data_IF_524958852745
#
_entry.id   IF_524958852745
#
_cell.length_a   1.000
_cell.length_b   1.000
_cell.length_c   1.000
_cell.angle_alpha   90.00
_cell.angle_beta   90.00
_cell.angle_gamma   90.00
#
_symmetry.space_group_name_H-M   'P 1'
#
loop_
_entity.id
_entity.type
_entity.pdbx_description
1 polymer ?
#
# COMPACT_ATOMS: atom_id res chain seq x y z
N UNK A 1 10.71 26.57 11.44
CA UNK A 1 9.47 25.26 11.48
C UNK A 1 9.73 24.35 12.95
N UNK A 2 11.18 24.20 12.98
CA UNK A 2 11.56 23.60 14.51
C UNK A 2 10.59 24.13 15.71
N UNK A 3 10.48 24.82 16.08
CA UNK A 3 9.78 26.00 17.08
C UNK A 3 8.28 25.86 17.18
N UNK A 4 7.73 25.58 15.55
CA UNK A 4 6.51 25.36 15.44
C UNK A 4 6.14 24.17 15.84
N UNK A 5 6.79 22.97 15.53
CA UNK A 5 6.56 21.75 16.08
C UNK A 5 6.31 21.69 17.41
N UNK A 6 6.44 22.16 18.34
CA UNK A 6 5.89 22.25 19.32
C UNK A 6 4.53 22.89 19.79
N UNK A 7 4.27 23.61 18.78
CA UNK A 7 2.58 24.16 19.17
C UNK A 7 1.69 23.04 18.44
N UNK A 8 0.97 22.57 19.08
CA UNK A 8 0.10 21.44 18.70
C UNK A 8 -0.56 21.73 17.20
N UNK A 9 -1.44 22.98 16.73
CA UNK A 9 -1.59 23.60 16.20
C UNK A 9 -1.16 23.35 15.05
N UNK A 10 -0.07 23.30 14.72
CA UNK A 10 1.36 23.76 13.83
C UNK A 10 1.75 22.25 14.00
N UNK A 11 1.90 21.58 14.66
CA UNK A 11 2.53 20.55 14.14
C UNK A 11 2.91 19.62 13.43
N UNK A 12 1.48 19.20 13.03
CA UNK A 12 1.66 18.33 11.33
C UNK A 12 2.01 19.02 10.32
N UNK A 13 1.52 20.41 10.02
CA UNK A 13 1.67 21.26 9.15
C UNK A 13 3.73 21.59 8.79
N UNK A 14 4.14 21.53 10.42
CA UNK A 14 5.50 21.98 10.65
C UNK A 14 6.56 20.62 9.57
N UNK A 15 5.81 19.61 10.53
CA UNK A 15 6.84 18.05 10.12
C UNK A 15 6.67 18.03 8.28
N UNK A 16 5.20 18.11 8.17
CA UNK A 16 5.40 17.57 6.58
C UNK A 16 6.08 19.11 5.96
N UNK A 17 6.11 19.75 6.71
CA UNK A 17 7.22 20.99 5.33
C UNK A 17 8.73 21.09 5.78
N UNK A 18 9.39 20.11 6.64
CA UNK A 18 10.28 19.68 7.22
C UNK A 18 10.34 17.96 6.51
N UNK A 19 9.73 17.55 6.40
CA UNK A 19 9.99 16.04 5.20
C UNK A 19 10.48 16.52 4.21
N UNK A 20 9.91 17.90 3.23
CA UNK A 20 9.74 18.36 1.69
C UNK A 20 11.82 18.98 1.63
N UNK A 21 12.35 18.98 2.73
CA UNK A 21 13.66 19.29 2.85
C UNK A 21 14.06 18.50 3.73
N UNK A 22 14.32 17.15 3.56
CA UNK A 22 15.25 16.55 4.77
C UNK A 22 16.71 17.46 5.39
N UNK A 23 16.69 16.72 6.66
CA UNK A 23 17.68 17.01 7.38
C UNK A 23 17.91 15.88 8.52
N UNK A 24 19.39 15.83 8.79
CA UNK A 24 19.21 14.75 10.07
C UNK A 24 19.41 15.16 11.44
N UNK A 25 19.31 16.70 11.60
CA UNK A 25 19.62 17.19 12.86
C UNK A 25 17.82 17.37 13.31
N UNK A 26 16.82 17.31 12.73
CA UNK A 26 15.22 17.09 12.84
C UNK A 26 14.68 15.52 12.80
N UNK A 27 15.94 14.45 13.15
CA UNK A 27 15.61 12.76 13.08
C UNK A 27 14.38 12.81 13.84
N UNK A 28 13.94 13.29 15.22
CA UNK A 28 13.36 13.24 16.10
C UNK A 28 11.85 13.37 15.78
N UNK A 29 11.60 14.78 15.16
CA UNK A 29 10.72 15.07 14.49
C UNK A 29 10.40 13.87 13.28
N UNK A 30 10.74 13.41 12.59
CA UNK A 30 10.19 12.69 11.20
C UNK A 30 10.01 11.13 12.02
N UNK A 31 10.64 10.35 13.16
CA UNK A 31 10.26 9.67 13.85
C UNK A 31 9.13 9.79 14.59
N UNK A 32 8.52 10.89 14.89
CA UNK A 32 7.23 11.48 15.49
C UNK A 32 6.05 11.52 14.70
N UNK A 33 6.51 11.87 13.34
CA UNK A 33 5.71 11.88 12.44
C UNK A 33 5.10 10.57 11.40
N UNK A 34 6.01 9.00 11.94
CA UNK A 34 5.58 8.19 11.22
C UNK A 34 4.61 7.74 11.98
N UNK A 35 4.21 8.09 13.23
CA UNK A 35 3.09 7.74 13.83
C UNK A 35 1.70 8.62 13.68
N UNK A 36 2.03 9.81 13.07
CA UNK A 36 0.86 10.99 12.87
C UNK A 36 -0.16 9.96 12.23
N UNK A 37 -1.53 10.37 12.22
CA UNK A 37 -3.03 9.98 11.75
C UNK A 37 -2.92 9.98 10.25
N UNK A 38 -2.04 10.68 9.94
CA UNK A 38 -2.22 12.07 8.37
C UNK A 38 -1.48 11.02 7.55
N UNK A 39 -1.98 10.27 6.50
CA UNK A 39 -1.13 9.04 5.86
C UNK A 39 0.13 9.90 5.16
N UNK A 40 -0.42 10.82 4.69
CA UNK A 40 0.85 11.79 3.41
C UNK A 40 2.24 12.08 4.80
N UNK A 41 1.75 12.71 5.70
CA UNK A 41 2.77 12.76 7.24
C UNK A 41 3.95 11.85 7.17
N UNK A 42 2.86 10.65 7.49
CA UNK A 42 3.79 9.01 7.25
C UNK A 42 4.78 9.11 6.48
N UNK A 43 3.70 8.76 5.36
CA UNK A 43 5.23 9.21 3.62
C UNK A 43 6.11 9.84 3.88
N UNK A 44 5.80 11.38 4.03
CA UNK A 44 7.08 12.31 4.08
C UNK A 44 7.83 12.26 4.50
N UNK A 45 7.81 11.88 5.84
CA UNK A 45 8.67 11.34 7.06
C UNK A 45 9.52 9.98 6.64
N UNK A 46 8.95 8.98 6.53
CA UNK A 46 9.43 7.87 5.43
C UNK A 46 10.70 7.93 4.42
N UNK A 47 9.79 8.96 3.73
CA UNK A 47 10.61 9.07 2.62
C UNK A 47 11.93 10.70 2.97
N UNK A 48 11.78 11.03 3.83
CA UNK A 48 12.87 11.94 4.09
C UNK A 48 14.01 11.36 5.33
N UNK A 49 13.19 10.49 5.92
CA UNK A 49 14.42 9.24 6.86
C UNK A 49 15.45 8.30 5.91
N UNK A 50 14.87 8.06 4.80
CA UNK A 50 15.07 6.70 3.60
C UNK A 50 15.94 7.86 2.85
N UNK A 51 15.87 9.17 2.57
CA UNK A 51 17.22 9.72 1.80
C UNK A 51 18.15 10.51 2.48
N UNK A 52 18.35 10.60 3.63
CA UNK A 52 18.77 10.86 5.00
C UNK A 52 19.55 9.23 5.23
N UNK A 53 19.16 8.01 5.23
CA UNK A 53 20.07 6.92 5.38
C UNK A 53 21.71 6.94 5.86
N UNK A 54 21.82 6.51 5.02
CA UNK A 54 23.47 7.11 5.18
C UNK A 54 24.14 7.75 6.25
N UNK A 55 23.59 9.19 6.59
CA UNK A 55 23.76 10.15 7.70
C UNK A 55 23.24 9.46 8.84
N UNK A 56 21.83 9.10 9.20
CA UNK A 56 21.40 8.84 10.38
C UNK A 56 21.47 7.71 10.73
N UNK A 57 22.19 6.74 9.91
CA UNK A 57 22.03 4.79 10.09
C UNK A 57 22.27 4.64 11.54
N UNK A 58 23.85 5.02 11.64
CA UNK A 58 24.40 4.73 12.85
C UNK A 58 23.50 5.07 14.13
N UNK A 59 23.04 6.30 14.10
CA UNK A 59 21.83 7.25 15.49
C UNK A 59 20.90 6.31 15.54
N UNK A 60 20.26 5.86 14.21
CA UNK A 60 18.85 4.74 14.17
C UNK A 60 18.79 3.80 14.67
N UNK A 61 20.03 2.86 14.12
CA UNK A 61 20.61 1.36 14.66
C UNK A 61 20.93 1.55 16.47
N UNK A 62 21.49 2.82 16.88
CA UNK A 62 21.75 2.66 18.41
C UNK A 62 20.86 3.14 19.40
N UNK A 63 19.22 3.79 18.68
CA UNK A 63 18.12 3.72 19.20
C UNK A 63 17.37 2.81 19.25
N UNK A 64 17.23 1.63 18.26
CA UNK A 64 17.04 0.43 17.81
C UNK A 64 17.74 -0.54 19.46
N UNK A 65 18.88 -0.54 19.75
CA UNK A 65 19.30 -1.26 20.60
C UNK A 65 19.27 -0.60 22.00
N UNK A 66 19.20 0.32 22.00
CA UNK A 66 18.76 1.39 23.69
C UNK A 66 17.30 0.93 23.92
N UNK A 67 16.14 0.53 23.11
CA UNK A 67 15.55 -0.47 23.42
C UNK A 67 14.04 1.51 23.39
N UNK A 68 14.72 2.56 22.66
CA UNK A 68 13.70 3.55 22.47
C UNK A 68 12.79 3.93 21.70
N UNK A 69 12.31 2.92 20.58
CA UNK A 69 11.49 3.07 19.39
C UNK A 69 10.13 1.97 19.65
N UNK A 70 9.30 2.40 19.49
CA UNK A 70 7.91 1.68 19.73
C UNK A 70 7.42 0.43 18.56
N UNK A 71 7.14 -0.17 19.14
CA UNK A 71 7.17 -1.58 18.38
C UNK A 71 6.89 -1.47 16.87
N UNK A 72 5.61 -0.70 16.63
CA UNK A 72 4.67 -0.59 15.51
C UNK A 72 5.55 0.21 14.63
N UNK A 73 6.73 1.27 14.61
CA UNK A 73 7.76 1.85 14.33
C UNK A 73 8.59 0.85 13.45
N UNK A 74 8.81 -0.64 13.99
CA UNK A 74 9.92 -1.18 13.77
C UNK A 74 9.93 -1.70 12.12
N UNK A 75 8.84 -1.97 11.68
CA UNK A 75 8.51 -2.03 10.22
C UNK A 75 9.23 -1.00 9.38
N UNK A 76 8.57 0.23 9.79
CA UNK A 76 8.78 1.80 9.08
C UNK A 76 10.83 1.83 9.06
N UNK A 77 11.26 1.74 10.25
CA UNK A 77 12.81 1.46 10.25
C UNK A 77 13.18 0.88 9.53
N UNK A 78 13.11 -1.07 9.63
CA UNK A 78 13.36 -1.70 8.33
C UNK A 78 13.26 -0.89 7.14
N UNK A 79 12.50 -0.58 6.65
CA UNK A 79 12.59 -0.24 5.32
C UNK A 79 13.18 1.12 5.08
N UNK A 80 13.85 2.02 6.02
CA UNK A 80 14.87 2.55 6.20
C UNK A 80 16.35 2.31 6.32
N UNK A 81 16.30 1.35 7.27
CA UNK A 81 17.61 0.57 7.20
C UNK A 81 18.02 -0.08 6.25
N UNK A 82 17.01 -0.75 5.52
CA UNK A 82 17.50 -2.01 4.54
C UNK A 82 17.41 -0.88 3.17
N UNK A 83 18.06 -1.72 2.26
CA UNK A 83 18.05 -1.40 0.29
C UNK A 83 17.48 -2.47 0.27
N UNK A 84 16.30 -2.13 -0.32
CA UNK A 84 15.75 -2.71 -1.29
C UNK A 84 15.96 -3.04 -2.79
N UNK A 85 16.17 -4.11 -2.92
CA UNK A 85 17.00 -4.29 -4.68
C UNK A 85 15.58 -4.35 -5.65
N UNK A 86 15.81 -3.21 -6.53
CA UNK A 86 14.35 -3.22 -7.50
C UNK A 86 14.30 -4.51 -8.61
N UNK A 87 13.11 -5.50 -8.54
CA UNK A 87 12.95 -5.52 -9.69
C UNK A 87 12.59 -4.85 -10.81
N UNK A 88 13.44 -4.86 -11.97
CA UNK A 88 13.76 -4.09 -12.84
C UNK A 88 13.72 -4.57 -14.04
N UNK A 89 13.61 -5.72 -14.57
CA UNK A 89 13.13 -6.23 -15.26
C UNK A 89 11.89 -7.93 -15.70
N UNK A 90 11.24 -7.06 -16.45
CA UNK A 90 10.06 -8.11 -16.30
C UNK A 90 9.80 -8.42 -17.99
N UNK A 91 8.64 -9.65 -18.39
CA UNK A 91 8.33 -9.66 -19.05
C UNK A 91 6.44 -9.46 -19.53
N UNK A 92 6.10 -8.98 -19.83
CA UNK A 92 4.84 -8.65 -19.76
C UNK A 92 3.46 -8.69 -20.71
N UNK A 93 2.76 -8.79 -20.41
CA UNK A 93 1.72 -9.59 -21.69
C UNK A 93 0.51 -9.24 -21.01
N UNK A 94 -0.58 -8.73 -22.30
CA UNK A 94 -1.63 -8.06 -22.45
C UNK A 94 -2.04 -6.89 -23.51
N UNK A 95 -2.97 -6.14 -23.25
CA UNK A 95 -3.59 -6.00 -22.59
C UNK A 95 -5.32 -7.13 -22.62
N UNK A 96 -5.66 -8.03 -21.29
CA UNK A 96 -6.71 -8.83 -21.38
C UNK A 96 -8.20 -8.38 -21.12
N UNK A 97 -8.97 -8.84 -20.92
CA UNK A 97 -10.04 -8.69 -20.19
C UNK A 97 -10.09 -9.04 -18.76
N UNK A 98 -10.84 -8.20 -17.98
CA UNK A 98 -10.44 -8.12 -16.50
C UNK A 98 -10.80 -9.27 -16.42
N UNK A 99 -11.62 -10.46 -16.46
CA UNK A 99 -12.38 -11.35 -16.17
C UNK A 99 -10.75 -12.70 -16.33
N UNK A 100 -9.43 -12.55 -17.22
CA UNK A 100 -8.86 -13.29 -17.55
C UNK A 100 -8.03 -13.35 -16.14
N UNK A 101 -7.58 -14.64 -15.58
CA UNK A 101 -7.03 -15.35 -14.31
C UNK A 101 -5.51 -15.57 -15.09
N UNK A 102 -4.90 -15.73 -13.87
CA UNK A 102 -3.39 -16.16 -13.93
C UNK A 102 -3.30 -17.72 -14.75
N UNK A 103 -4.55 -18.58 -14.70
CA UNK A 103 -4.88 -19.86 -14.84
C UNK A 103 -4.69 -20.42 -16.31
N UNK A 104 -4.65 -19.04 -17.53
CA UNK A 104 -4.62 -19.03 -18.24
C UNK A 104 -3.05 -19.14 -18.96
N UNK A 105 -2.17 -19.17 -18.80
CA UNK A 105 -0.89 -19.59 -18.39
C UNK A 105 -0.33 -20.86 -17.92
N UNK A 106 -1.56 -21.53 -16.92
CA UNK A 106 -1.47 -22.90 -16.59
C UNK A 106 -1.44 -23.06 -15.08
N UNK A 107 -0.89 -24.18 -14.50
CA UNK A 107 -0.07 -24.08 -13.24
C UNK A 107 1.40 -24.08 -13.24
N UNK A 108 1.75 -24.21 -14.16
CA UNK A 108 3.95 -24.06 -14.58
C UNK A 108 3.83 -22.20 -14.81
N UNK A 109 5.15 -22.36 -14.90
CA UNK A 109 5.72 -21.17 -15.42
C UNK A 109 4.98 -20.88 -16.69
N UNK A 110 5.02 -19.29 -17.38
CA UNK A 110 4.66 -18.56 -18.57
C UNK A 110 5.45 -19.40 -19.47
N UNK A 111 5.22 -19.71 -20.33
CA UNK A 111 5.53 -19.73 -21.88
C UNK A 111 6.07 -18.69 -22.38
N UNK A 112 7.21 -18.02 -22.41
CA UNK A 112 7.45 -16.77 -23.42
C UNK A 112 7.04 -16.73 -24.55
N UNK A 113 7.26 -17.94 -25.36
CA UNK A 113 7.07 -17.93 -27.20
C UNK A 113 5.46 -18.27 -27.45
N UNK A 114 4.57 -17.74 -25.86
CA UNK A 114 2.80 -18.53 -26.08
C UNK A 114 2.23 -16.97 -26.97
N UNK A 115 1.25 -17.19 -27.22
CA UNK A 115 0.78 -16.17 -27.63
C UNK A 115 -0.81 -16.27 -27.10
N UNK A 116 -1.56 -15.43 -26.93
CA UNK A 116 -2.91 -15.59 -26.17
C UNK A 116 -3.83 -14.26 -26.44
N UNK A 117 -4.98 -14.81 -26.30
CA UNK A 117 -6.27 -14.17 -26.42
C UNK A 117 -6.23 -12.68 -25.74
N UNK A 118 -6.01 -11.66 -26.19
CA UNK A 118 -5.91 -10.65 -25.15
C UNK A 118 -7.21 -9.57 -25.39
N UNK A 119 -7.69 -8.20 -25.57
CA UNK A 119 -9.23 -7.36 -25.40
C UNK A 119 -9.43 -7.85 -26.92
N UNK A 120 -10.68 -7.74 -27.00
CA UNK A 120 -11.17 -7.66 -28.77
C UNK A 120 -10.55 -8.89 -29.64
N UNK A 121 -9.87 -10.22 -28.81
CA UNK A 121 -9.51 -11.25 -29.20
C UNK A 121 -8.81 -10.43 -29.94
N UNK A 122 -7.67 -9.50 -30.18
CA UNK A 122 -5.99 -9.31 -30.55
C UNK A 122 -5.06 -10.20 -30.14
N UNK A 123 -4.15 -11.06 -30.74
CA UNK A 123 -3.19 -11.75 -30.26
C UNK A 123 -2.48 -10.81 -29.46
N UNK A 124 -1.63 -10.98 -28.54
CA UNK A 124 -0.85 -10.38 -27.20
C UNK A 124 0.14 -11.74 -27.39
N UNK A 125 0.98 -11.07 -27.09
CA UNK A 125 2.46 -12.35 -26.52
C UNK A 125 3.19 -11.33 -25.33
N UNK A 126 4.22 -12.02 -24.78
CA UNK A 126 5.25 -11.82 -24.04
C UNK A 126 6.34 -10.89 -24.82
N UNK A 127 6.56 -9.37 -24.12
CA UNK A 127 7.13 -8.72 -24.34
C UNK A 127 8.49 -8.17 -23.16
N UNK A 128 9.23 -8.01 -23.33
CA UNK A 128 11.01 -7.73 -22.49
C UNK A 128 10.45 -6.44 -22.14
N UNK A 129 9.70 -5.77 -20.97
CA UNK A 129 9.63 -4.61 -20.38
C UNK A 129 11.28 -4.11 -19.64
N UNK A 130 11.69 -3.23 -19.69
CA UNK A 130 13.17 -3.10 -19.08
C UNK A 130 12.56 -1.33 -18.41
N UNK A 131 12.94 -1.03 -17.06
CA UNK A 131 13.21 0.44 -17.01
C UNK A 131 13.72 1.03 -17.55
N UNK A 132 13.39 2.34 -17.97
CA UNK A 132 13.66 3.29 -18.85
C UNK A 132 14.49 4.74 -18.21
N UNK A 133 13.66 5.49 -17.42
CA UNK A 133 13.83 6.75 -16.60
C UNK A 133 13.01 6.72 -15.67
N UNK A 134 12.53 6.29 -14.65
CA UNK A 134 11.70 6.62 -13.07
C UNK A 134 12.72 5.78 -11.94
N UNK A 135 12.34 6.27 -11.19
CA UNK A 135 12.65 5.16 -9.71
C UNK A 135 12.80 4.00 -10.27
N UNK A 136 13.66 3.25 -10.01
CA UNK A 136 14.05 1.88 -10.79
C UNK A 136 12.96 0.76 -10.36
N UNK A 137 12.47 0.65 -9.38
CA UNK A 137 11.19 0.19 -9.20
C UNK A 137 10.12 0.36 -9.81
N UNK A 138 9.51 1.75 -10.45
CA UNK A 138 7.97 1.52 -10.73
C UNK A 138 7.65 1.32 -12.67
N UNK A 139 6.90 0.64 -12.76
CA UNK A 139 6.64 0.23 -13.92
C UNK A 139 5.15 1.20 -14.48
N UNK A 140 5.18 1.59 -15.78
CA UNK A 140 4.11 2.49 -16.18
C UNK A 140 3.27 1.20 -17.18
N UNK A 141 2.27 1.16 -16.73
CA UNK A 141 1.08 -0.10 -17.66
C UNK A 141 0.24 1.15 -18.49
N UNK A 142 0.68 1.98 -18.78
CA UNK A 142 -0.91 2.80 -19.17
C UNK A 142 -0.77 2.93 -20.77
N UNK A 143 0.47 1.96 -21.44
CA UNK A 143 1.00 2.06 -22.56
C UNK A 143 -0.02 1.00 -23.44
N UNK A 144 -0.88 0.18 -22.34
CA UNK A 144 -1.45 -0.79 -22.76
C UNK A 144 -2.65 -0.34 -22.32
N UNK A 145 -3.32 0.78 -22.19
CA UNK A 145 -4.75 1.19 -22.69
C UNK A 145 -4.41 1.66 -23.91
N UNK A 146 -3.38 2.09 -25.00
CA UNK A 146 -3.80 2.17 -25.75
C UNK A 146 -3.58 1.78 -27.18
N UNK A 147 -4.92 1.07 -27.68
CA UNK A 147 -4.51 0.98 -29.04
C UNK A 147 -5.14 2.47 -30.14
N UNK A 148 -4.49 3.35 -29.19
CA UNK A 148 -4.38 4.88 -29.90
C UNK A 148 -5.54 5.49 -29.90
N UNK A 149 -6.64 4.87 -29.02
CA UNK A 149 -8.10 5.37 -28.76
C UNK A 149 -7.62 5.60 -26.94
N UNK A 150 -8.20 6.50 -26.86
CA UNK A 150 -8.61 7.01 -25.24
C UNK A 150 -9.52 5.76 -24.95
N UNK A 151 -10.06 4.78 -24.61
CA UNK A 151 -11.34 4.46 -24.20
C UNK A 151 -11.63 6.01 -23.55
N UNK A 152 -13.16 6.59 -24.26
CA UNK A 152 -13.32 7.55 -23.45
C UNK A 152 -14.20 7.18 -22.00
N UNK A 153 -13.72 8.29 -21.18
CA UNK A 153 -14.64 7.71 -19.73
C UNK A 153 -16.29 7.73 -20.18
N UNK A 154 -16.01 6.36 -20.20
CA UNK A 154 -17.39 5.87 -19.90
C UNK A 154 -17.79 5.14 -18.92
N UNK A 155 -18.28 5.78 -17.81
CA UNK A 155 -18.21 5.89 -16.53
C UNK A 155 -19.17 4.23 -16.02
N UNK A 156 -19.54 3.35 -17.55
CA UNK A 156 -20.38 1.95 -17.27
C UNK A 156 -19.59 1.18 -17.98
N UNK A 157 -18.69 1.38 -18.13
CA UNK A 157 -17.58 -0.28 -18.82
C UNK A 157 -15.75 0.13 -19.20
N UNK A 158 -15.68 1.01 -18.71
CA UNK A 158 -14.36 1.80 -19.41
C UNK A 158 -13.49 1.52 -18.12
N UNK A 159 -12.13 0.98 -18.48
CA UNK A 159 -10.72 0.61 -17.56
C UNK A 159 -11.00 -1.07 -16.86
N UNK A 160 -11.56 -1.91 -17.61
CA UNK A 160 -12.02 -3.44 -17.16
C UNK A 160 -10.50 -4.53 -17.71
N UNK A 161 -9.21 -3.77 -17.67
CA UNK A 161 -8.69 -4.66 -18.31
C UNK A 161 -7.71 -5.12 -17.54
N UNK A 162 -6.53 -5.91 -17.80
CA UNK A 162 -5.57 -6.29 -16.70
C UNK A 162 -4.21 -6.74 -17.81
N UNK A 163 -2.98 -6.46 -16.70
CA UNK A 163 -1.96 -6.45 -17.56
C UNK A 163 -1.06 -8.16 -16.55
N UNK A 164 -0.35 -8.85 -17.37
CA UNK A 164 1.05 -10.05 -16.65
C UNK A 164 1.64 -9.11 -16.59
N UNK A 165 2.71 -9.88 -15.87
CA UNK A 165 3.96 -9.06 -15.83
C UNK A 165 4.74 -10.42 -14.79
N UNK A 166 5.52 -10.76 -15.50
CA UNK A 166 6.71 -12.15 -14.74
C UNK A 166 7.96 -11.72 -14.71
N UNK A 167 8.86 -11.91 -13.50
CA UNK A 167 10.17 -12.06 -13.70
C UNK A 167 10.37 -13.17 -12.50
N UNK A 168 11.75 -13.82 -13.38
CA UNK A 168 12.21 -14.83 -12.37
C UNK A 168 13.68 -14.63 -11.35
N UNK A 169 13.49 -14.82 -10.12
CA UNK A 169 14.85 -14.54 -9.52
C UNK A 169 15.35 -15.86 -9.12
N UNK A 170 16.54 -15.19 -9.24
CA UNK A 170 17.59 -16.52 -7.91
C UNK A 170 17.97 -16.21 -6.16
N UNK A 171 18.18 -17.65 -5.74
CA UNK A 171 18.25 -17.53 -4.57
C UNK A 171 19.42 -19.14 -4.35
N UNK A 172 20.08 -18.37 -3.51
CA UNK A 172 21.45 -19.00 -2.87
C UNK A 172 21.00 -20.21 -1.80
N UNK A 173 19.98 -19.85 -1.33
CA UNK A 173 19.58 -20.62 -0.56
C UNK A 173 17.76 -20.55 -0.61
N UNK A 174 17.27 -21.50 0.48
CA UNK A 174 15.89 -21.52 1.03
C UNK A 174 15.64 -20.19 1.78
N UNK A 175 14.81 -19.19 1.60
CA UNK A 175 14.88 -18.03 2.95
C UNK A 175 13.39 -17.52 2.38
N UNK A 176 12.96 -17.15 3.70
CA UNK A 176 11.98 -15.97 3.51
C UNK A 176 12.43 -14.59 3.52
N UNK A 177 12.00 -14.08 2.47
CA UNK A 177 12.04 -12.73 1.92
C UNK A 177 11.23 -11.40 2.46
N UNK A 178 11.31 -10.09 2.65
CA UNK A 178 10.19 -9.24 2.60
C UNK A 178 10.30 -8.96 0.84
N UNK A 179 9.49 -8.26 0.78
CA UNK A 179 8.93 -8.11 -0.72
C UNK A 179 8.05 -6.99 -0.75
N UNK A 180 8.50 -5.72 -1.12
CA UNK A 180 7.74 -4.35 -1.07
C UNK A 180 7.11 -4.12 -2.37
N UNK A 181 6.03 -4.10 -2.27
CA UNK A 181 5.28 -3.92 -3.57
C UNK A 181 4.13 -2.42 -3.29
N UNK A 182 4.07 -2.10 -4.15
CA UNK A 182 3.19 -0.73 -4.83
C UNK A 182 2.45 -1.04 -5.93
N UNK A 183 1.09 -0.33 -5.58
CA UNK A 183 0.52 -0.26 -7.19
C UNK A 183 -0.60 0.96 -7.41
N UNK A 184 -0.96 1.46 -8.25
CA UNK A 184 -1.85 2.61 -8.70
C UNK A 184 -3.68 1.89 -8.42
N UNK A 185 -3.76 0.34 -8.64
CA UNK A 185 -4.99 -0.05 -8.94
C UNK A 185 -4.99 -1.64 -8.35
N UNK A 186 -5.63 -2.42 -8.73
CA UNK A 186 -5.51 -3.81 -8.16
C UNK A 186 -4.66 -4.35 -8.52
N UNK A 187 -3.58 -5.70 -7.28
CA UNK A 187 -2.54 -6.37 -7.75
C UNK A 187 -3.59 -7.50 -7.14
N UNK A 188 -2.60 -8.57 -8.23
CA UNK A 188 -2.11 -10.04 -7.38
C UNK A 188 -0.97 -10.25 -7.68
N UNK A 189 -0.33 -11.32 -6.93
CA UNK A 189 1.29 -11.41 -6.87
C UNK A 189 0.84 -13.24 -6.61
N UNK A 190 1.58 -13.95 -7.38
CA UNK A 190 1.77 -15.21 -7.13
C UNK A 190 3.69 -15.14 -7.00
N UNK A 191 3.87 -16.31 -6.28
CA UNK A 191 5.49 -16.58 -6.42
C UNK A 191 5.49 -18.41 -5.96
N UNK A 192 6.14 -18.86 -7.17
CA UNK A 192 6.29 -20.20 -7.35
C UNK A 192 4.87 -20.93 -7.67
N UNK A 193 4.12 -20.11 -8.35
CA UNK A 193 2.67 -20.39 -8.85
C UNK A 193 1.79 -20.52 -7.65
N UNK A 194 2.26 -19.92 -6.27
CA UNK A 194 1.13 -20.04 -5.35
C UNK A 194 0.74 -18.57 -4.87
N UNK A 195 -0.56 -17.78 -5.11
CA UNK A 195 -0.93 -16.72 -4.59
C UNK A 195 -0.64 -15.81 -2.89
N UNK A 196 0.41 -15.15 -3.14
CA UNK A 196 1.15 -14.97 -1.82
C UNK A 196 0.02 -13.38 -1.51
N UNK A 197 -0.70 -12.63 -2.42
CA UNK A 197 -0.81 -11.39 -2.43
C UNK A 197 -2.07 -10.91 -2.89
N UNK A 198 -2.63 -10.44 -2.45
CA UNK A 198 -3.58 -9.88 -3.44
C UNK A 198 -4.41 -8.43 -2.62
N UNK A 199 -4.45 -7.45 -3.78
CA UNK A 199 -4.92 -6.22 -3.44
C UNK A 199 -6.18 -5.78 -4.35
N UNK A 200 -7.39 -5.71 -3.39
CA UNK A 200 -8.71 -4.74 -4.40
C UNK A 200 -9.11 -3.17 -4.59
N UNK A 201 -8.57 -2.73 -5.43
CA UNK A 201 -8.80 -1.65 -5.24
C UNK A 201 -9.55 -0.88 -6.68
N UNK A 202 -10.79 -0.49 -6.48
CA UNK A 202 -11.38 -0.02 -7.67
C UNK A 202 -11.67 1.38 -7.85
N UNK A 203 -11.41 1.95 -6.73
CA UNK A 203 -11.37 3.71 -7.01
C UNK A 203 -9.71 3.83 -7.02
N UNK A 204 -9.00 3.39 -7.30
CA UNK A 204 -7.41 3.98 -7.39
C UNK A 204 -7.06 4.14 -6.12
N UNK A 205 -5.97 3.67 -5.74
CA UNK A 205 -4.64 4.47 -4.57
C UNK A 205 -3.49 5.67 -5.35
N UNK A 206 -3.07 6.58 -4.31
CA UNK A 206 -2.40 7.19 -5.08
C UNK A 206 -1.01 5.88 -4.46
N UNK A 207 -0.54 6.25 -6.09
CA UNK A 207 0.80 5.42 -6.39
C UNK A 207 1.71 5.74 -4.89
N UNK A 208 2.43 4.42 -4.09
CA UNK A 208 3.67 4.28 -3.50
C UNK A 208 4.46 3.25 -3.43
N UNK A 209 5.82 3.48 -3.84
CA UNK A 209 5.93 2.01 -4.61
C UNK A 209 6.64 0.92 -3.51
N UNK A 210 6.46 1.14 -2.10
CA UNK A 210 6.73 0.61 -1.38
C UNK A 210 5.09 0.61 0.01
N UNK A 211 4.17 0.45 -0.79
CA UNK A 211 2.96 0.53 0.11
C UNK A 211 2.64 -0.55 1.17
N UNK A 212 3.16 -1.62 0.38
CA UNK A 212 3.05 -3.14 1.06
C UNK A 212 4.21 -3.77 1.29
N UNK A 213 4.03 -4.50 2.31
CA UNK A 213 5.21 -5.93 2.29
C UNK A 213 4.66 -6.92 2.74
N UNK A 214 5.05 -7.79 1.39
CA UNK A 214 4.71 -9.37 1.46
C UNK A 214 5.86 -10.11 2.33
N UNK A 215 6.24 -11.10 2.98
CA UNK A 215 6.77 -11.62 3.11
C UNK A 215 6.56 -13.40 2.53
N UNK A 216 7.24 -13.40 1.25
CA UNK A 216 7.52 -14.47 0.16
C UNK A 216 8.65 -15.59 0.67
N UNK A 217 8.10 -16.98 0.11
CA UNK A 217 9.23 -17.66 0.44
C UNK A 217 10.08 -17.81 -0.55
N UNK A 218 11.15 -18.03 -0.96
CA UNK A 218 12.10 -18.17 -1.93
C UNK A 218 13.04 -19.88 -1.50
N UNK A 219 12.47 -20.45 -3.26
CA UNK A 219 13.59 -22.19 -2.77
C UNK A 219 14.47 -21.53 -3.42
N UNK A 220 15.78 -22.33 -2.83
CA UNK A 220 17.41 -22.11 -3.13
C UNK A 220 17.02 -22.80 -4.83
N UNK A 221 17.29 -21.77 -5.53
CA UNK A 221 17.47 -21.72 -7.12
C UNK A 221 16.33 -20.90 -7.32
N UNK A 222 16.02 -21.10 -8.80
CA UNK A 222 14.85 -20.20 -10.02
C UNK A 222 13.72 -20.05 -9.30
N UNK A 223 13.10 -19.11 -8.46
CA UNK A 223 11.61 -18.56 -8.14
C UNK A 223 11.16 -17.24 -9.51
N UNK A 224 9.80 -17.84 -9.87
CA UNK A 224 8.71 -17.10 -10.67
C UNK A 224 8.09 -16.31 -9.58
N UNK A 225 8.09 -14.98 -10.01
CA UNK A 225 7.11 -14.07 -9.58
C UNK A 225 6.32 -14.14 -10.79
N UNK A 226 4.66 -13.77 -10.55
CA UNK A 226 4.11 -13.45 -11.77
C UNK A 226 2.99 -12.10 -11.08
N UNK A 227 2.97 -11.59 -11.61
CA UNK A 227 2.16 -10.06 -11.30
C UNK A 227 0.74 -10.12 -12.28
N UNK A 228 -0.80 -10.22 -11.41
CA UNK A 228 -1.27 -9.52 -12.15
C UNK A 228 -1.80 -7.99 -11.73
N UNK A 229 -1.86 -6.99 -12.50
CA UNK A 229 -2.35 -5.70 -12.38
C UNK A 229 -3.73 -5.43 -13.47
N UNK A 230 -4.26 -4.69 -12.48
CA UNK A 230 -5.29 -3.72 -13.10
C UNK A 230 -6.00 -2.91 -13.31
N UNK A 231 -6.15 -2.28 -14.05
CA UNK A 231 -6.59 -0.88 -14.51
C UNK A 231 -7.58 -0.35 -13.56
N UNK A 232 -6.96 1.20 -12.94
CA UNK A 232 -7.95 1.93 -11.78
C UNK A 232 -7.96 3.22 -12.58
N UNK A 233 -8.66 3.91 -11.96
CA UNK A 233 -8.27 5.41 -12.23
C UNK A 233 -6.72 6.34 -12.34
N UNK A 234 -6.82 6.99 -12.78
CA UNK A 234 -5.33 7.83 -12.73
C UNK A 234 -4.36 6.89 -13.42
N UNK A 235 -2.79 7.02 -13.30
CA UNK A 235 -1.79 6.15 -13.56
C UNK A 235 -1.64 5.33 -13.61
N UNK A 236 -1.31 4.21 -14.54
CA UNK A 236 -1.78 2.95 -14.13
C UNK A 236 -0.15 2.66 -14.07
N UNK A 237 0.32 2.09 -12.52
CA UNK A 237 1.61 2.02 -12.21
C UNK A 237 2.00 0.62 -11.32
N UNK A 238 2.88 0.00 -11.44
CA UNK A 238 3.32 -1.14 -10.10
C UNK A 238 5.04 -0.83 -9.78
N UNK A 239 4.95 -1.07 -8.77
CA UNK A 239 6.25 -1.21 -8.28
C UNK A 239 6.82 -2.82 -7.26
N UNK A 240 7.82 -3.51 -7.53
CA UNK A 240 8.60 -4.41 -6.54
C UNK A 240 9.74 -4.21 -6.23
N UNK A 241 10.21 -4.43 -5.15
CA UNK A 241 11.50 -4.14 -4.79
C UNK A 241 11.86 -5.35 -3.53
N UNK A 242 12.71 -6.18 -3.61
CA UNK A 242 12.99 -7.19 -2.79
C UNK A 242 14.39 -6.88 -1.60
N UNK A 243 14.14 -8.05 -0.78
CA UNK A 243 15.26 -8.08 0.57
C UNK A 243 16.43 -8.35 -0.11
N UNK A 244 17.70 -7.75 0.28
CA UNK A 244 18.86 -8.37 -0.23
C UNK A 244 18.36 -10.10 0.58
N UNK A 245 19.76 -10.76 0.15
CA UNK A 245 20.23 -12.14 0.92
C UNK A 245 20.70 -12.20 1.71
N UNK A 246 20.58 -12.56 3.08
CA UNK A 246 20.72 -12.76 4.33
C UNK A 246 20.06 -11.33 5.29
N UNK A 247 19.18 -11.15 4.70
CA UNK A 247 18.35 -9.66 5.66
C UNK A 247 17.24 -10.46 6.54
N UNK A 248 17.54 -10.06 7.40
CA UNK A 248 16.35 -10.31 8.44
C UNK A 248 15.50 -9.00 8.89
N UNK A 249 14.40 -9.42 8.75
CA UNK A 249 13.17 -8.15 8.85
C UNK A 249 13.77 -7.58 10.42
N UNK A 250 13.62 -6.30 10.63
CA UNK A 250 12.94 -6.06 12.22
C UNK A 250 11.93 -5.88 12.54
N UNK A 251 11.87 -6.69 13.19
CA UNK A 251 10.22 -7.69 14.02
C UNK A 251 10.14 -7.16 15.15
N UNK A 252 9.08 -6.70 15.72
CA UNK A 252 8.52 -6.91 17.26
C UNK A 252 8.10 -8.17 17.56
N UNK A 253 8.93 -8.89 18.21
CA UNK A 253 8.98 -10.41 19.39
C UNK A 253 7.39 -10.75 18.89
N UNK A 254 5.96 -9.26 19.43
CA UNK A 254 5.03 -9.43 19.17
C UNK A 254 4.31 -9.38 17.64
N UNK A 255 5.03 -9.19 17.32
CA UNK A 255 4.76 -8.34 15.59
C UNK A 255 3.69 -10.50 15.23
N UNK A 256 2.99 -10.42 15.10
CA UNK A 256 2.69 -11.20 14.40
C UNK A 256 2.20 -11.39 13.13
N UNK A 257 2.70 -12.10 11.94
CA UNK A 257 2.88 -11.81 10.61
C UNK A 257 1.23 -11.61 10.00
N UNK A 258 0.82 -10.12 9.08
CA UNK A 258 -0.63 -9.82 9.16
C UNK A 258 -1.17 -10.82 8.23
N UNK A 259 -0.49 -11.82 7.05
CA UNK A 259 -1.23 -12.62 6.71
C UNK A 259 -1.45 -14.13 7.71
N UNK A 260 -0.56 -14.20 8.91
CA UNK A 260 -1.08 -15.34 9.28
C UNK A 260 -2.26 -15.10 10.30
N UNK A 261 -2.47 -14.01 10.47
CA UNK A 261 -3.29 -12.77 11.16
C UNK A 261 -4.54 -13.32 10.29
N UNK A 262 -4.69 -12.71 9.29
CA UNK A 262 -6.02 -12.37 8.18
C UNK A 262 -6.42 -14.24 7.74
N UNK A 263 -5.59 -15.34 8.22
CA UNK A 263 -5.49 -16.25 7.69
C UNK A 263 -6.59 -17.45 9.29
N UNK A 264 -5.74 -17.16 10.11
CA UNK A 264 -6.09 -17.45 11.14
C UNK A 264 -7.81 -16.51 12.05
N UNK A 265 -8.11 -15.51 11.78
CA UNK A 265 -9.04 -14.96 11.31
C UNK A 265 -10.12 -15.28 10.56
N UNK A 266 -9.86 -15.68 9.19
CA UNK A 266 -10.35 -16.03 8.39
C UNK A 266 -11.69 -17.67 8.66
N UNK A 267 -10.16 -18.60 9.22
CA UNK A 267 -10.65 -19.68 9.20
C UNK A 267 -11.28 -20.14 10.49
N UNK A 268 -11.13 -19.02 11.58
CA UNK A 268 -11.96 -19.03 13.26
C UNK A 268 -13.41 -19.29 13.21
N UNK A 269 -14.53 -19.17 14.18
CA UNK A 269 -15.12 -18.82 13.89
C UNK A 269 -15.15 -17.72 15.16
N UNK A 270 -16.17 -16.64 14.86
CA UNK A 270 -16.00 -15.15 15.16
C UNK A 270 -16.84 -15.16 16.68
N UNK A 271 -16.94 -14.66 17.57
CA UNK A 271 -17.80 -14.14 18.47
C UNK A 271 -18.86 -13.07 17.98
N UNK A 272 -19.69 -12.84 18.04
CA UNK A 272 -20.59 -11.68 17.66
C UNK A 272 -21.22 -10.81 19.08
N UNK A 273 -20.91 -11.49 19.91
CA UNK A 273 -21.27 -10.05 21.19
C UNK A 273 -19.74 -9.85 21.38
N UNK A 274 -18.74 -10.31 21.40
CA UNK A 274 -17.72 -10.22 22.09
C UNK A 274 -16.99 -9.03 20.95
N UNK A 275 -17.36 -8.92 19.74
CA UNK A 275 -17.43 -8.06 18.46
C UNK A 275 -17.88 -6.97 18.57
N UNK A 276 -19.05 -6.79 18.94
CA UNK A 276 -20.17 -5.85 19.43
C UNK A 276 -19.50 -5.38 20.42
N UNK A 277 -18.96 -5.74 21.89
CA UNK A 277 -18.37 -4.91 23.06
C UNK A 277 -17.45 -4.31 22.23
N UNK A 278 -16.50 -5.11 21.67
CA UNK A 278 -15.05 -4.55 21.21
C UNK A 278 -15.21 -3.09 20.14
N UNK A 279 -16.07 -3.01 19.41
CA UNK A 279 -16.18 -1.86 18.47
C UNK A 279 -16.90 -1.02 19.53
N UNK A 280 -17.93 -1.05 20.41
CA UNK A 280 -18.25 -0.48 21.45
C UNK A 280 -17.26 0.27 22.01
N UNK A 281 -16.21 -0.45 22.49
CA UNK A 281 -15.59 -0.22 23.82
C UNK A 281 -14.52 0.81 23.05
N UNK A 282 -15.08 2.53 24.03
CA UNK A 282 -14.42 3.28 23.41
C UNK A 282 -12.69 3.60 24.08
N UNK A 283 -12.46 2.85 25.16
CA UNK A 283 -10.99 2.70 26.18
C UNK A 283 -9.96 1.69 25.23
N UNK A 284 -10.78 0.84 24.62
CA UNK A 284 -9.79 -0.38 23.60
C UNK A 284 -9.42 0.08 22.43
N UNK A 285 -10.51 -0.28 21.39
CA UNK A 285 -10.34 -0.38 20.35
C UNK A 285 -11.09 0.89 19.22
N UNK A 286 -11.95 1.75 20.29
CA UNK A 286 -12.53 3.09 19.79
C UNK A 286 -12.98 3.06 18.25
N UNK A 287 -13.60 1.44 17.66
CA UNK A 287 -14.00 1.74 16.14
C UNK A 287 -15.44 2.82 16.28
N UNK A 288 -16.15 2.74 17.38
CA UNK A 288 -17.10 3.50 16.91
C UNK A 288 -17.54 5.07 17.45
N UNK A 289 -16.12 5.65 17.44
CA UNK A 289 -15.83 7.26 17.74
C UNK A 289 -15.54 7.67 16.09
N UNK A 290 -15.68 6.95 15.33
CA UNK A 290 -14.86 6.96 14.03
C UNK A 290 -16.06 6.48 13.20
N UNK A 291 -16.87 5.03 13.32
CA UNK A 291 -17.50 4.24 12.82
C UNK A 291 -19.18 4.16 13.04
N UNK A 292 -20.00 4.21 12.44
CA UNK A 292 -21.53 3.60 12.76
C UNK A 292 -21.70 2.65 12.48
N UNK A 293 -22.71 1.75 13.01
CA UNK A 293 -23.59 0.94 12.63
C UNK A 293 -25.19 1.02 13.20
N UNK A 294 -25.96 0.20 12.48
CA UNK A 294 -26.93 1.02 12.62
C UNK A 294 -27.29 2.45 13.36
N UNK A 295 -27.08 3.67 12.85
CA UNK A 295 -26.91 4.87 13.52
C UNK A 295 -26.35 4.69 14.73
N UNK A 296 -25.41 3.73 15.32
CA UNK A 296 -24.81 4.13 16.28
C UNK A 296 -23.39 4.29 16.38
N UNK A 297 -23.10 5.21 16.93
CA UNK A 297 -21.41 5.47 16.93
C UNK A 297 -21.36 6.86 15.94
N UNK A 298 -19.83 7.15 15.67
CA UNK A 298 -19.38 8.41 14.90
C UNK A 298 -19.52 8.29 13.41
N UNK A 299 -19.24 9.68 13.08
CA UNK A 299 -19.67 9.74 11.69
C UNK A 299 -18.41 10.63 10.59
N UNK A 300 -17.30 10.32 11.18
CA UNK A 300 -15.90 10.25 10.98
C UNK A 300 -15.71 9.60 9.98
N UNK A 301 -16.11 8.39 10.02
CA UNK A 301 -15.56 7.02 9.27
C UNK A 301 -17.03 6.79 8.38
N UNK A 302 -16.83 5.78 7.12
CA UNK A 302 -17.94 5.88 6.86
C UNK A 302 -18.59 4.42 7.91
N UNK A 303 -20.54 4.61 7.64
CA UNK A 303 -21.69 3.60 8.53
C UNK A 303 -20.64 2.14 7.50
N UNK A 304 -20.67 1.20 8.82
CA UNK A 304 -21.07 -0.09 8.21
C UNK A 304 -21.79 -0.88 8.22
N UNK A 305 -23.12 -0.70 8.08
CA UNK A 305 -24.07 -1.32 7.64
C UNK A 305 -23.82 -1.96 5.86
N UNK A 306 -24.21 -2.46 6.10
CA UNK A 306 -24.06 -3.40 4.05
C UNK A 306 -22.54 -3.80 3.79
N UNK A 307 -21.84 -3.39 4.80
CA UNK A 307 -20.37 -3.63 4.51
C UNK A 307 -20.27 -5.01 3.93
N UNK A 308 -20.88 -6.11 4.85
CA UNK A 308 -20.36 -7.42 4.42
C UNK A 308 -21.11 -7.99 2.83
N UNK A 309 -22.01 -7.26 2.72
CA UNK A 309 -22.92 -7.12 1.18
C UNK A 309 -21.94 -6.69 0.05
N UNK A 310 -20.68 -5.36 0.49
CA UNK A 310 -19.91 -5.11 -0.83
C UNK A 310 -19.00 -6.07 -0.06
N UNK A 311 -18.18 -6.74 0.91
CA UNK A 311 -16.93 -6.67 1.15
C UNK A 311 -17.18 -8.48 1.80
N UNK A 312 -15.94 -9.09 1.30
CA UNK A 312 -16.23 -10.36 1.73
C UNK A 312 -15.34 -11.01 3.43
N UNK A 313 -14.99 -11.51 4.01
CA UNK A 313 -14.86 -11.52 5.56
C UNK A 313 -13.58 -11.34 5.83
N UNK A 314 -12.21 -11.57 4.40
CA UNK A 314 -11.13 -11.75 4.39
C UNK A 314 -10.70 -10.18 4.00
N UNK A 315 -11.61 -9.30 3.29
CA UNK A 315 -11.23 -7.70 2.68
C UNK A 315 -11.62 -7.56 4.35
N UNK A 316 -12.87 -7.72 4.89
CA UNK A 316 -12.81 -7.17 6.24
C UNK A 316 -11.76 -7.01 7.52
N UNK A 317 -11.22 -8.27 7.45
CA UNK A 317 -10.22 -8.58 8.37
C UNK A 317 -8.94 -7.67 7.81
N UNK A 318 -9.05 -7.61 6.41
CA UNK A 318 -7.71 -6.62 5.88
C UNK A 318 -7.99 -4.94 6.52
N UNK A 319 -9.29 -4.97 6.21
CA UNK A 319 -9.47 -3.65 6.38
C UNK A 319 -9.15 -3.35 8.23
N UNK A 320 -9.03 -4.25 8.91
CA UNK A 320 -9.29 -3.83 10.44
C UNK A 320 -7.50 -4.38 10.59
N UNK A 321 -6.70 -4.94 10.18
CA UNK A 321 -5.08 -5.25 10.11
C UNK A 321 -4.15 -3.94 9.58
N UNK A 322 -5.01 -3.34 8.07
CA UNK A 322 -4.20 -2.51 7.65
C UNK A 322 -5.37 -1.40 6.81
N UNK A 323 -6.11 -0.61 7.74
CA UNK A 323 -6.76 0.16 7.93
C UNK A 323 -6.34 1.40 7.02
N UNK A 324 -5.06 2.30 6.82
CA UNK A 324 -4.12 2.90 5.57
C UNK A 324 -4.41 2.06 4.06
N UNK A 325 -4.66 0.69 3.48
CA UNK A 325 -4.30 0.34 2.89
C UNK A 325 -5.66 0.57 1.84
N UNK A 326 -6.72 0.94 2.68
CA UNK A 326 -7.88 1.66 1.56
C UNK A 326 -8.78 2.10 2.31
N UNK A 327 -8.90 3.61 1.87
CA UNK A 327 -9.81 4.57 2.51
C UNK A 327 -10.93 4.60 1.32
N UNK A 328 -12.36 4.59 2.05
CA UNK A 328 -13.26 4.79 1.05
C UNK A 328 -13.37 6.09 0.94
N UNK A 329 -13.99 6.10 -0.54
CA UNK A 329 -14.50 7.68 -1.43
C UNK A 329 -15.10 8.36 -0.55
N UNK A 330 -14.22 9.85 -0.13
CA UNK A 330 -14.73 10.99 1.24
C UNK A 330 -14.22 11.02 2.22
N UNK A 331 -13.67 9.88 2.46
CA UNK A 331 -12.86 9.70 3.47
C UNK A 331 -11.23 9.86 3.85
N UNK A 332 -10.72 10.47 2.62
CA UNK A 332 -9.60 10.99 2.72
C UNK A 332 -9.07 12.42 3.29
N UNK A 333 -8.25 12.47 4.66
CA UNK A 333 -8.37 13.85 5.64
C UNK A 333 -7.73 14.49 4.07
N UNK A 334 -8.12 16.24 4.83
CA UNK A 334 -7.00 17.18 4.37
C UNK A 334 -6.87 18.23 5.34
N UNK A 335 -5.29 18.46 4.61
CA UNK A 335 -4.82 19.60 6.08
C UNK A 335 -5.55 21.12 5.01
N UNK A 336 -5.72 21.89 5.77
CA UNK A 336 -6.05 23.34 5.30
C UNK A 336 -5.20 24.25 5.77
N UNK A 337 -4.81 25.30 5.18
CA UNK A 337 -4.31 26.35 5.89
C UNK A 337 -5.13 27.66 5.43
N UNK A 338 -5.66 28.25 6.47
CA UNK A 338 -6.47 29.82 6.16
C UNK A 338 -5.25 31.09 6.13
N UNK A 339 -5.80 31.82 5.59
CA UNK A 339 -5.36 33.00 5.70
C UNK A 339 -4.86 33.56 6.44
N UNK A 340 -5.24 33.60 7.41
CA UNK A 340 -4.68 33.55 8.82
C UNK A 340 -3.74 33.00 9.30
N UNK A 341 -3.79 31.74 8.81
CA UNK A 341 -2.32 30.77 9.28
C UNK A 341 -2.98 29.83 10.21
N UNK A 342 -3.94 29.50 10.56
CA UNK A 342 -5.28 28.44 11.25
C UNK A 342 -4.68 27.63 10.33
N UNK A 343 -4.47 26.08 10.70
CA UNK A 343 -4.39 25.04 10.21
C UNK A 343 -5.45 23.69 11.00
N UNK A 344 -6.46 23.67 9.58
CA UNK A 344 -7.30 22.58 9.80
C UNK A 344 -7.16 21.41 9.06
N UNK A 345 -7.41 20.09 10.25
CA UNK A 345 -7.11 19.02 9.38
C UNK A 345 -8.69 18.47 9.92
N UNK A 346 -9.13 17.96 8.94
CA UNK A 346 -10.39 16.97 8.72
C UNK A 346 -10.86 16.73 7.68
N UNK A 347 -11.74 15.77 7.53
CA UNK A 347 -12.39 15.35 6.35
C UNK A 347 -13.54 16.20 5.60
N UNK A 348 -13.07 16.41 4.20
CA UNK A 348 -14.58 17.20 3.37
C UNK A 348 -15.77 16.54 4.04
N UNK A 349 -16.45 17.36 4.28
CA UNK A 349 -18.22 17.12 3.95
C UNK A 349 -18.63 17.70 3.12
N UNK A 350 -18.64 19.04 2.64
CA UNK A 350 -19.40 19.90 1.56
C UNK A 350 -18.35 20.67 1.29
N UNK A 351 -17.92 20.90 -0.04
CA UNK A 351 -17.42 22.07 -0.45
C UNK A 351 -18.39 22.83 -1.76
N UNK A 352 -18.15 24.16 -1.60
CA UNK A 352 -19.40 25.36 -2.88
C UNK A 352 -18.13 26.03 -3.36
N UNK A 353 -18.38 27.37 -3.79
CA UNK A 353 -17.19 28.52 -4.10
C UNK A 353 -17.08 28.83 -3.15
N UNK A 354 -18.38 28.78 -1.80
CA UNK A 354 -17.97 29.87 -1.06
C UNK A 354 -17.75 29.45 0.39
N UNK A 355 -18.07 27.86 0.85
CA UNK A 355 -17.98 27.30 1.79
C UNK A 355 -16.77 26.03 2.15
N UNK A 356 -16.25 25.57 2.52
CA UNK A 356 -15.80 24.28 2.58
C UNK A 356 -15.59 23.85 4.17
N UNK A 357 -17.00 22.76 4.54
CA UNK A 357 -17.05 22.26 5.56
C UNK A 357 -16.32 21.09 5.83
N UNK A 358 -15.78 21.02 7.02
CA UNK A 358 -14.94 20.00 7.20
C UNK A 358 -15.49 19.03 8.56
N UNK A 359 -15.20 18.21 8.60
CA UNK A 359 -15.37 17.10 9.97
C UNK A 359 -14.28 16.77 10.98
N UNK A 360 -13.71 17.37 11.85
CA UNK A 360 -12.84 16.93 12.57
C UNK A 360 -12.95 15.60 13.69
#
# INVERSE_FOLDING_TARGET
LMKLVTIPSLRELSIHALAQVPRADVLDVYLSGLDSANLEIRRGCLNALKSLRDEISVKLRKRLSDQGVPDHLLPSLDRILTHYEPLSSWQTVGPFPREVSADVFGKTEPLYSDTHRGIDGTPVGWKLYRHQSLPRSTFELGHYRTGGKRFGFDTNNSNRINVFAHTYLWSDTDRDAPLLVGSSGSLRIWVNAQEVYRFRDWSGRVFNPEEDVIHIRLNKGRNGILIQSHDGVGPWQFAAQLSPPGHVAIRSERETDPLALVRFATNSAGNLQRGKQLFFNQQRLACSKCHSINGQGGQIGPDLRGFADQYNREEAIRSILTPSQRLANGFTPVILATVEGTVLTGLIRSETDQLLELID
#
